data_IF_744621690208
#
_entry.id   IF_744621690208
#
_cell.length_a   1.000
_cell.length_b   1.000
_cell.length_c   1.000
_cell.angle_alpha   90.00
_cell.angle_beta   90.00
_cell.angle_gamma   90.00
#
_symmetry.space_group_name_H-M   'P 1'
#
loop_
_entity.id
_entity.type
_entity.pdbx_description
1 polymer ?
#
# COMPACT_ATOMS: atom_id res chain seq x y z
N UNK A 1 5.46 -6.93 22.96
CA UNK A 1 5.66 -6.53 21.56
C UNK A 1 4.86 -5.91 21.15
N UNK A 2 5.43 -4.72 21.00
CA UNK A 2 4.35 -3.64 20.87
C UNK A 2 3.70 -3.62 18.99
N UNK A 3 2.50 -2.94 19.14
CA UNK A 3 1.22 -3.87 17.93
C UNK A 3 1.94 -2.44 16.93
N UNK A 4 1.91 -4.14 15.57
CA UNK A 4 2.68 -3.68 14.13
C UNK A 4 1.70 -2.58 13.82
N UNK A 5 1.87 -1.35 12.91
CA UNK A 5 1.82 -0.71 12.51
C UNK A 5 0.84 -0.79 11.32
N UNK A 6 -0.49 -0.90 10.99
CA UNK A 6 -1.54 -1.09 9.98
C UNK A 6 -1.28 0.29 8.85
N UNK A 7 -0.93 -1.04 7.46
CA UNK A 7 -0.51 0.05 6.32
C UNK A 7 -1.41 -0.28 5.44
N UNK A 8 -1.83 0.74 4.74
CA UNK A 8 -2.27 0.79 3.39
C UNK A 8 -1.70 1.21 1.91
N UNK A 9 -1.54 0.81 0.99
CA UNK A 9 -1.76 1.01 -0.37
C UNK A 9 -2.65 1.54 -1.64
N UNK A 10 -2.67 2.56 -1.57
CA UNK A 10 -4.13 2.94 -2.46
C UNK A 10 -3.42 3.53 -4.05
N UNK A 11 -3.72 3.10 -5.33
CA UNK A 11 -3.44 2.80 -6.22
C UNK A 11 -4.05 4.26 -7.15
N UNK A 12 -4.80 5.20 -7.47
CA UNK A 12 -5.09 5.81 -8.06
C UNK A 12 -4.56 5.91 -9.88
N UNK A 13 -4.67 7.04 -10.50
CA UNK A 13 -4.24 7.38 -11.39
C UNK A 13 -2.50 7.71 -11.05
N UNK A 14 -1.97 6.51 -11.48
CA UNK A 14 -0.60 6.19 -11.20
C UNK A 14 0.00 5.15 -12.18
N UNK A 15 1.31 5.10 -12.10
CA UNK A 15 2.07 3.34 -12.92
C UNK A 15 2.48 2.48 -12.33
N UNK A 16 2.49 2.67 -10.83
CA UNK A 16 2.74 1.49 -10.09
C UNK A 16 4.25 1.56 -10.08
N UNK A 17 5.19 2.78 -10.53
CA UNK A 17 6.39 3.07 -10.01
C UNK A 17 7.15 3.09 -8.83
N UNK A 18 5.57 3.47 -7.96
CA UNK A 18 5.90 3.94 -6.61
C UNK A 18 6.14 2.89 -5.97
N UNK A 19 5.20 1.74 -6.47
CA UNK A 19 5.31 0.82 -5.62
C UNK A 19 6.29 -0.20 -5.50
N UNK A 20 6.63 -0.42 -7.18
CA UNK A 20 8.19 -0.81 -7.60
C UNK A 20 9.49 -0.13 -6.85
N UNK A 21 9.14 0.75 -6.59
CA UNK A 21 10.47 1.44 -5.68
C UNK A 21 10.26 1.33 -4.02
N UNK A 22 9.05 1.06 -3.84
CA UNK A 22 8.96 0.28 -2.40
C UNK A 22 9.59 -1.05 -2.58
N UNK A 23 8.70 -1.75 -3.31
CA UNK A 23 9.63 -3.17 -3.24
C UNK A 23 10.95 -3.41 -3.72
N UNK A 24 11.74 -2.18 -4.28
CA UNK A 24 13.03 -2.09 -4.36
C UNK A 24 14.00 -1.99 -3.42
N UNK A 25 13.41 -2.02 -1.45
CA UNK A 25 14.03 -1.93 -0.36
C UNK A 25 14.45 -3.41 -0.24
N UNK A 26 14.30 -4.66 -1.40
CA UNK A 26 14.62 -5.81 -0.97
C UNK A 26 14.12 -6.66 0.02
N UNK A 27 15.34 -7.12 1.00
CA UNK A 27 15.31 -8.00 1.89
C UNK A 27 14.54 -6.62 3.11
N UNK A 28 14.82 -5.50 3.11
CA UNK A 28 14.33 -4.31 3.92
C UNK A 28 12.78 -4.19 3.91
N UNK A 29 11.96 -4.23 2.71
CA UNK A 29 10.72 -4.90 2.56
C UNK A 29 9.75 -5.80 3.54
N UNK A 30 10.97 -6.98 3.33
CA UNK A 30 10.11 -8.24 3.90
C UNK A 30 10.61 -8.52 5.65
N UNK A 31 11.66 -7.30 6.14
CA UNK A 31 11.71 -7.16 7.48
C UNK A 31 10.71 -5.58 8.03
N UNK A 32 10.28 -5.11 7.28
CA UNK A 32 9.28 -4.11 7.26
C UNK A 32 8.15 -5.00 7.38
N UNK A 33 7.69 -6.00 6.20
CA UNK A 33 6.43 -6.40 6.72
C UNK A 33 6.45 -7.58 8.25
N UNK A 34 7.57 -8.15 8.62
CA UNK A 34 7.44 -8.94 8.89
C UNK A 34 8.11 -8.78 10.55
N UNK A 35 8.19 -7.25 10.94
CA UNK A 35 8.48 -6.81 12.06
C UNK A 35 7.50 -5.22 12.78
N UNK A 36 7.01 -4.76 11.92
CA UNK A 36 7.35 -3.63 11.92
C UNK A 36 5.42 -3.42 11.24
N UNK A 37 5.10 -3.68 10.36
CA UNK A 37 3.85 -3.39 9.80
C UNK A 37 2.89 -4.37 9.55
N UNK A 38 1.87 -4.20 9.34
CA UNK A 38 0.34 -5.22 8.64
C UNK A 38 -0.47 -4.62 7.68
N UNK A 39 0.23 -4.86 6.33
CA UNK A 39 0.19 -4.58 5.38
C UNK A 39 -1.69 -4.70 4.72
N UNK A 40 -2.27 -4.26 5.21
CA UNK A 40 -4.34 -4.52 5.14
C UNK A 40 -4.80 -4.66 3.38
N UNK A 41 -4.22 -3.52 3.13
CA UNK A 41 -4.76 -3.46 1.83
C UNK A 41 -4.05 -3.04 0.54
N UNK A 42 -3.35 -4.02 -0.55
CA UNK A 42 -2.67 -3.07 -1.51
C UNK A 42 -3.20 -4.20 -2.99
N UNK A 43 -3.80 -3.82 -3.54
CA UNK A 43 -4.41 -4.34 -4.86
C UNK A 43 -3.11 -4.95 -5.55
N UNK A 44 -2.24 -4.30 -5.88
CA UNK A 44 -1.21 -5.38 -6.38
C UNK A 44 -0.55 -6.62 -6.14
N UNK A 45 -0.30 -6.62 -4.86
CA UNK A 45 0.24 -7.57 -3.95
C UNK A 45 -0.66 -8.08 -2.76
N UNK A 46 -2.37 -8.37 -2.63
CA UNK A 46 -3.27 -8.74 -1.85
C UNK A 46 -4.43 -8.68 -2.16
N UNK A 47 -5.31 -9.89 -2.20
CA UNK A 47 -6.49 -9.90 -2.56
C UNK A 47 -7.60 -9.30 -1.89
N UNK A 48 -7.52 -8.24 -1.13
CA UNK A 48 -8.30 -7.60 -0.52
C UNK A 48 -9.16 -6.48 -1.51
N UNK A 49 -10.10 -6.36 -1.85
CA UNK A 49 -10.84 -5.97 -2.88
C UNK A 49 -11.40 -4.32 -2.23
N UNK A 50 -11.64 -3.97 -1.69
CA UNK A 50 -12.28 -2.52 -0.99
C UNK A 50 -11.18 -1.90 0.28
N UNK A 51 -10.92 -0.50 0.11
CA UNK A 51 -10.03 -0.10 1.09
C UNK A 51 -10.01 -0.45 2.68
N UNK A 52 -9.14 -0.31 3.68
CA UNK A 52 -9.60 -1.14 4.89
C UNK A 52 -9.04 0.56 5.83
N UNK A 53 -9.25 0.49 6.76
CA UNK A 53 -9.33 1.46 8.21
C UNK A 53 -7.97 0.73 8.43
N UNK A 54 -6.45 1.95 8.37
CA UNK A 54 -5.00 1.53 8.16
C UNK A 54 -4.79 2.92 9.53
N UNK A 55 -3.84 2.76 9.77
CA UNK A 55 -2.41 3.90 10.69
C UNK A 55 -1.99 4.98 9.59
N UNK A 56 -1.56 4.61 8.92
CA UNK A 56 -0.40 4.76 7.38
C UNK A 56 -1.29 4.36 6.06
N UNK A 57 -1.37 5.41 5.26
CA UNK A 57 -1.77 5.27 3.76
C UNK A 57 -0.92 5.33 3.09
N UNK A 58 -0.18 4.61 2.07
CA UNK A 58 0.51 5.04 0.76
C UNK A 58 -0.66 5.38 -0.34
N UNK A 59 -0.60 6.80 -1.18
CA UNK A 59 -1.37 6.65 -2.36
C UNK A 59 -0.64 7.18 -2.97
N UNK A 60 -0.25 6.48 -4.27
CA UNK A 60 0.43 6.85 -5.40
C UNK A 60 -0.72 7.11 -6.30
N UNK A 61 0.02 7.93 -7.47
CA UNK A 61 -1.05 8.19 -8.85
C UNK A 61 -1.25 9.82 -8.14
N UNK A 62 -1.58 10.74 -9.33
CA UNK A 62 -2.93 11.58 -9.32
C UNK A 62 -4.46 11.15 -9.79
N UNK A 63 -5.39 12.09 -8.87
CA UNK A 63 -6.94 12.17 -9.22
C UNK A 63 -7.75 12.07 -10.60
N UNK A 64 -7.83 11.40 -11.13
CA UNK A 64 -8.66 11.69 -11.95
C UNK A 64 -10.29 12.04 -11.89
N UNK A 65 -10.74 13.54 -12.03
CA UNK A 65 -12.47 13.94 -11.38
C UNK A 65 -13.31 13.08 -12.47
N UNK A 66 -13.12 12.22 -13.15
CA UNK A 66 -14.49 11.64 -13.92
C UNK A 66 -13.78 10.30 -14.06
N UNK A 67 -13.15 9.58 -12.88
CA UNK A 67 -13.34 8.20 -12.52
C UNK A 67 -14.52 7.56 -11.80
N UNK A 68 -14.83 6.96 -12.45
CA UNK A 68 -16.48 6.38 -12.08
C UNK A 68 -16.39 5.51 -11.05
N UNK A 69 -15.03 4.73 -10.77
CA UNK A 69 -14.87 3.92 -9.49
C UNK A 69 -13.77 4.07 -8.49
N UNK A 70 -13.65 4.90 -8.24
CA UNK A 70 -13.23 5.32 -7.36
C UNK A 70 -13.87 4.46 -5.90
#
# INVERSE_FOLDING_TARGET
MADKITVGYTHLSGCTGCTVALADNYAGLLTLLDKYVDLKYMPTLADVRHIQKVDVSFVEGSVCINDKLA
#
